data_IF_786840272190
#
_entry.id   IF_786840272190
#
_cell.length_a   1.000
_cell.length_b   1.000
_cell.length_c   1.000
_cell.angle_alpha   90.00
_cell.angle_beta   90.00
_cell.angle_gamma   90.00
#
_symmetry.space_group_name_H-M   'P 1'
#
loop_
_entity.id
_entity.type
_entity.pdbx_description
1 polymer ?
#
# COMPACT_ATOMS: atom_id res chain seq x y z
N UNK A 1 -9.85 -16.98 -17.16
CA UNK A 1 -10.78 -16.14 -16.32
C UNK A 1 -11.22 -15.02 -17.19
N UNK A 2 -10.26 -13.87 -18.03
CA UNK A 2 -10.63 -13.05 -18.55
C UNK A 2 -12.04 -13.45 -19.85
N UNK A 3 -11.93 -14.26 -20.68
CA UNK A 3 -13.01 -14.62 -21.57
C UNK A 3 -14.30 -15.07 -20.62
N UNK A 4 -14.19 -15.51 -19.78
CA UNK A 4 -15.22 -15.66 -18.90
C UNK A 4 -16.14 -14.56 -18.43
N UNK A 5 -16.00 -13.87 -18.18
CA UNK A 5 -16.40 -12.57 -17.57
C UNK A 5 -16.88 -11.61 -18.79
N UNK A 6 -15.69 -11.17 -19.79
CA UNK A 6 -15.91 -10.32 -20.77
C UNK A 6 -17.60 -10.53 -20.99
N UNK A 7 -17.90 -11.48 -21.29
CA UNK A 7 -19.74 -11.09 -21.80
C UNK A 7 -20.52 -10.81 -21.06
N UNK A 8 -20.20 -10.48 -20.22
CA UNK A 8 -21.21 -9.89 -18.66
C UNK A 8 -20.77 -8.51 -18.76
N UNK A 9 -19.78 -8.04 -19.16
CA UNK A 9 -18.82 -6.83 -19.16
C UNK A 9 -19.37 -6.01 -20.19
N UNK A 10 -19.45 -6.60 -21.61
CA UNK A 10 -19.66 -6.06 -22.50
C UNK A 10 -21.93 -6.03 -22.71
N UNK A 11 -22.13 -6.46 -22.17
CA UNK A 11 -23.30 -6.29 -21.30
C UNK A 11 -24.36 -4.86 -20.81
N UNK A 12 -22.97 -4.23 -20.29
CA UNK A 12 -23.28 -2.38 -19.65
C UNK A 12 -23.07 -2.08 -20.85
N UNK A 13 -24.13 -1.05 -20.87
CA UNK A 13 -23.65 0.67 -21.21
C UNK A 13 -22.73 1.27 -21.41
N UNK A 14 -21.52 1.22 -20.11
CA UNK A 14 -20.40 1.89 -20.08
C UNK A 14 -19.54 1.29 -18.96
N UNK A 15 -18.72 1.45 -19.03
CA UNK A 15 -17.36 0.86 -18.45
C UNK A 15 -16.64 1.82 -17.50
N UNK A 16 -15.95 1.82 -16.65
CA UNK A 16 -15.42 2.37 -15.22
C UNK A 16 -14.31 1.98 -15.20
N UNK A 17 -12.84 2.59 -16.04
CA UNK A 17 -11.59 1.91 -15.47
C UNK A 17 -10.95 3.13 -14.49
N UNK A 18 -9.88 2.69 -13.88
CA UNK A 18 -8.99 4.18 -12.95
C UNK A 18 -8.08 4.77 -13.83
N UNK A 19 -8.14 3.62 -15.01
CA UNK A 19 -6.68 4.15 -15.59
C UNK A 19 -6.85 3.09 -17.19
N UNK A 20 -6.06 3.96 -18.17
CA UNK A 20 -6.44 3.56 -20.02
C UNK A 20 -5.86 2.68 -19.70
N UNK A 21 -3.91 2.23 -19.28
CA UNK A 21 -3.60 1.00 -19.54
C UNK A 21 -4.47 -0.49 -18.64
N UNK A 22 -5.76 -0.27 -18.36
CA UNK A 22 -6.10 -1.56 -17.48
C UNK A 22 -7.32 -1.68 -18.26
N UNK A 23 -7.70 -0.93 -19.23
CA UNK A 23 -8.80 -1.41 -20.44
C UNK A 23 -8.11 -2.39 -21.17
N UNK A 24 -9.02 -3.75 -21.18
CA UNK A 24 -8.44 -5.00 -22.00
C UNK A 24 -8.77 -4.82 -23.68
N UNK A 25 -7.29 -4.89 -24.63
CA UNK A 25 -7.23 -4.51 -25.81
C UNK A 25 -8.48 -5.01 -26.49
N UNK A 26 -9.43 -6.31 -26.41
CA UNK A 26 -10.53 -6.73 -26.84
C UNK A 26 -11.42 -6.56 -26.35
N UNK A 27 -11.59 -5.38 -25.50
CA UNK A 27 -13.54 -5.29 -24.85
C UNK A 27 -13.84 -4.16 -25.77
N UNK A 28 -15.06 -4.64 -26.26
CA UNK A 28 -16.08 -4.30 -26.59
C UNK A 28 -17.39 -3.38 -26.09
N UNK A 29 -17.65 -2.36 -25.90
CA UNK A 29 -18.64 -1.42 -25.27
C UNK A 29 -18.56 -0.45 -26.03
N UNK A 30 -19.67 0.19 -25.33
CA UNK A 30 -20.03 1.53 -26.09
C UNK A 30 -19.52 2.61 -25.69
N UNK A 31 -19.32 2.92 -24.46
CA UNK A 31 -18.57 3.82 -23.35
C UNK A 31 -17.84 3.47 -22.22
N UNK A 32 -16.32 3.38 -22.70
CA UNK A 32 -15.56 3.61 -22.02
C UNK A 32 -15.45 4.65 -20.73
N UNK A 33 -15.17 4.82 -19.48
CA UNK A 33 -14.80 6.14 -18.73
C UNK A 33 -13.76 6.13 -17.65
N UNK A 34 -13.09 6.87 -17.74
CA UNK A 34 -11.71 7.19 -16.69
C UNK A 34 -12.19 8.03 -15.65
N UNK A 35 -12.23 7.05 -14.59
CA UNK A 35 -12.59 8.00 -13.16
C UNK A 35 -11.14 7.51 -12.14
N UNK A 36 -10.33 8.27 -11.91
CA UNK A 36 -9.52 8.57 -10.97
C UNK A 36 -10.07 8.08 -9.17
N UNK A 37 -9.17 7.24 -8.55
CA UNK A 37 -9.53 6.73 -7.26
C UNK A 37 -9.21 8.29 -6.50
N UNK A 38 -9.84 8.95 -5.59
CA UNK A 38 -10.08 9.94 -5.20
C UNK A 38 -9.90 9.49 -3.49
N UNK A 39 -9.27 10.94 -2.52
CA UNK A 39 -9.20 10.84 -1.03
C UNK A 39 -10.51 11.52 -0.81
N UNK A 40 -11.21 11.16 0.38
CA UNK A 40 -11.64 12.38 1.24
C UNK A 40 -10.99 12.96 2.32
N UNK A 41 -10.67 14.26 2.02
CA UNK A 41 -10.18 14.97 3.05
C UNK A 41 -10.76 15.05 3.82
N UNK A 42 -11.87 15.08 4.37
CA UNK A 42 -12.43 15.05 5.79
C UNK A 42 -12.66 13.92 6.50
N UNK A 43 -12.46 12.67 5.70
CA UNK A 43 -12.40 11.43 6.19
C UNK A 43 -11.29 10.81 7.52
N UNK A 44 -11.79 10.89 8.34
CA UNK A 44 -10.40 9.72 9.41
C UNK A 44 -9.08 9.61 8.78
N UNK A 45 -8.84 8.99 7.77
CA UNK A 45 -7.45 8.86 7.38
C UNK A 45 -7.15 9.73 6.54
N UNK A 46 -7.55 11.40 5.58
CA UNK A 46 -7.11 12.54 5.42
C UNK A 46 -6.98 13.22 6.19
N UNK A 47 -7.74 13.56 7.41
CA UNK A 47 -8.18 14.72 8.01
C UNK A 47 -7.00 15.25 8.83
N UNK A 48 -7.00 16.59 9.04
CA UNK A 48 -6.26 17.23 9.45
C UNK A 48 -5.70 16.82 11.03
N UNK A 49 -4.88 16.34 11.68
CA UNK A 49 -4.89 15.82 13.13
C UNK A 49 -3.82 17.00 14.06
N UNK A 50 -4.80 17.25 15.00
CA UNK A 50 -3.60 18.25 16.44
C UNK A 50 -2.76 17.70 16.40
N UNK A 51 -1.56 18.65 16.58
CA UNK A 51 -0.09 18.06 16.52
C UNK A 51 0.24 17.25 17.85
N UNK A 52 -0.30 17.44 19.18
CA UNK A 52 -0.32 16.20 19.64
C UNK A 52 -0.86 15.18 19.81
N UNK A 53 -1.81 14.65 19.24
CA UNK A 53 -2.02 13.53 18.12
C UNK A 53 -1.85 13.22 17.49
N UNK A 54 -1.08 13.40 16.66
CA UNK A 54 0.08 12.48 15.47
C UNK A 54 1.13 12.05 16.41
N UNK A 55 1.90 13.30 17.35
CA UNK A 55 2.69 13.14 17.92
C UNK A 55 3.06 12.04 19.04
N UNK A 56 2.11 12.16 19.99
CA UNK A 56 1.83 10.84 20.71
C UNK A 56 1.34 9.48 19.86
N UNK A 57 0.47 10.24 18.80
CA UNK A 57 0.23 8.38 18.23
C UNK A 57 2.22 7.41 17.36
N UNK A 58 2.77 8.74 17.10
CA UNK A 58 3.98 8.57 16.00
C UNK A 58 4.72 7.43 17.73
N UNK A 59 4.62 8.84 18.37
CA UNK A 59 5.76 7.95 19.96
C UNK A 59 5.18 7.03 20.25
N UNK A 60 4.30 6.81 20.51
CA UNK A 60 3.57 5.41 20.91
C UNK A 60 4.30 3.70 20.04
N UNK A 61 4.08 4.04 18.74
CA UNK A 61 4.51 3.30 17.90
C UNK A 61 5.75 2.83 18.05
N UNK A 62 7.11 3.31 18.80
CA UNK A 62 8.63 3.29 18.71
C UNK A 62 9.27 4.17 17.79
N UNK A 63 8.73 5.05 17.30
CA UNK A 63 9.48 5.54 16.15
C UNK A 63 10.28 6.69 17.18
N UNK A 64 11.24 7.41 16.89
CA UNK A 64 11.76 8.89 17.40
C UNK A 64 12.30 9.32 16.27
N UNK A 65 10.73 10.32 16.52
CA UNK A 65 10.34 11.68 16.05
C UNK A 65 11.82 12.45 15.47
N UNK A 66 12.81 12.49 16.04
CA UNK A 66 13.87 13.24 16.13
C UNK A 66 14.86 12.62 14.88
N UNK A 67 14.30 11.46 14.21
CA UNK A 67 15.03 10.83 13.17
C UNK A 67 14.44 10.58 11.89
N UNK A 68 15.48 10.48 10.58
CA UNK A 68 14.65 10.16 9.71
C UNK A 68 13.79 8.66 9.84
N UNK A 69 12.49 8.86 8.92
CA UNK A 69 11.92 8.45 9.00
C UNK A 69 11.28 7.52 7.85
N UNK A 70 11.59 6.49 7.12
CA UNK A 70 11.30 5.87 6.02
C UNK A 70 9.97 5.18 6.13
N UNK A 71 8.39 5.40 5.39
CA UNK A 71 7.42 5.03 5.82
C UNK A 71 6.80 3.61 4.66
N UNK A 72 6.49 2.64 4.98
CA UNK A 72 5.61 2.01 3.52
C UNK A 72 4.24 1.70 4.57
N UNK A 73 3.17 2.35 4.00
CA UNK A 73 1.70 1.90 4.05
C UNK A 73 1.53 1.18 2.81
N UNK A 74 0.92 -0.36 3.02
CA UNK A 74 0.44 -0.80 2.25
C UNK A 74 -0.29 -2.41 2.92
N UNK A 75 -1.04 -2.92 2.23
CA UNK A 75 -0.81 -4.46 3.12
C UNK A 75 0.30 -5.45 2.45
N UNK A 76 0.32 -6.09 3.57
CA UNK A 76 1.55 -7.55 3.53
C UNK A 76 0.71 -8.16 2.16
N UNK A 77 1.50 -7.81 1.05
CA UNK A 77 1.10 -8.70 -0.25
C UNK A 77 2.46 -8.43 -0.94
N UNK A 78 2.64 -9.80 -1.40
CA UNK A 78 3.91 -9.62 -2.47
C UNK A 78 3.98 -8.86 -3.42
N UNK A 79 2.92 -8.39 -3.97
CA UNK A 79 2.87 -7.42 -5.33
C UNK A 79 3.43 -5.85 -4.80
N UNK A 80 3.72 -5.99 -3.13
CA UNK A 80 4.24 -4.85 -2.52
C UNK A 80 5.52 -4.72 -2.29
N UNK A 81 5.90 -5.51 -2.58
CA UNK A 81 7.35 -5.57 -2.22
C UNK A 81 8.05 -5.78 -0.78
N UNK A 82 7.38 -5.75 0.05
CA UNK A 82 7.89 -5.15 1.48
C UNK A 82 9.22 -5.83 1.86
N UNK A 83 9.71 -6.78 1.60
CA UNK A 83 10.94 -7.51 1.12
C UNK A 83 12.24 -6.36 0.80
N UNK A 84 11.80 -5.84 -0.33
CA UNK A 84 12.27 -5.09 -1.55
C UNK A 84 12.78 -3.82 -0.73
N UNK A 85 11.42 -3.29 -0.30
CA UNK A 85 11.91 -1.88 0.53
C UNK A 85 12.17 -2.41 1.75
N UNK A 86 12.73 -3.09 2.78
CA UNK A 86 13.61 -3.87 3.87
C UNK A 86 15.30 -3.69 3.33
N UNK A 87 15.39 -4.20 1.74
CA UNK A 87 16.74 -4.10 1.21
C UNK A 87 17.06 -2.80 0.84
N UNK A 88 15.77 -1.72 0.45
CA UNK A 88 16.29 -0.73 0.04
C UNK A 88 17.07 0.67 1.06
N UNK A 89 15.99 -0.15 2.59
CA UNK A 89 16.54 0.49 3.65
C UNK A 89 17.71 0.24 4.40
N UNK A 90 18.29 -0.94 4.17
CA UNK A 90 19.41 -1.22 4.69
C UNK A 90 20.44 -0.64 3.73
N UNK A 91 20.31 -0.58 2.43
CA UNK A 91 21.28 0.29 1.27
C UNK A 91 21.22 2.08 2.10
N UNK A 92 20.08 2.44 2.48
CA UNK A 92 20.17 3.90 2.61
C UNK A 92 20.84 3.80 4.34
N UNK A 93 20.91 3.13 5.14
CA UNK A 93 21.15 2.60 6.60
C UNK A 93 22.41 2.93 6.68
N UNK A 94 23.17 2.46 5.61
CA UNK A 94 25.04 2.69 4.99
C UNK A 94 25.38 3.73 5.61
N UNK A 95 24.48 4.85 4.39
CA UNK A 95 25.20 5.92 4.37
C UNK A 95 24.52 7.34 5.28
N UNK A 96 23.36 6.69 5.69
CA UNK A 96 22.39 6.92 6.87
C UNK A 96 21.91 6.45 8.30
N UNK A 97 22.33 6.30 8.98
CA UNK A 97 22.82 5.27 10.20
C UNK A 97 21.44 5.42 11.26
N UNK A 98 21.26 6.64 11.11
CA UNK A 98 20.16 7.55 11.78
C UNK A 98 18.72 7.19 11.45
N UNK A 99 18.51 6.84 10.06
CA UNK A 99 17.21 6.25 9.83
C UNK A 99 16.49 5.28 10.32
N UNK A 100 15.17 5.12 10.48
CA UNK A 100 13.99 4.54 10.68
C UNK A 100 13.48 3.77 9.39
N UNK A 101 12.83 2.69 9.42
CA UNK A 101 11.62 1.96 8.81
C UNK A 101 10.50 2.26 9.48
N UNK A 102 9.39 2.38 8.99
CA UNK A 102 7.94 1.79 9.69
C UNK A 102 7.30 1.06 8.26
N UNK A 103 6.60 -0.19 8.39
CA UNK A 103 5.76 -0.77 7.80
C UNK A 103 4.73 -1.10 8.65
N UNK A 104 3.80 0.03 7.66
CA UNK A 104 2.28 -0.10 8.17
C UNK A 104 1.53 -0.72 7.08
N UNK A 105 0.75 -2.01 8.17
CA UNK A 105 -0.35 -2.21 7.11
C UNK A 105 -1.08 -3.09 7.91
N UNK A 106 -2.03 -3.35 7.11
CA UNK A 106 -3.22 -4.31 7.86
C UNK A 106 -3.63 -5.93 7.08
N UNK A 107 -3.46 -6.57 7.98
CA UNK A 107 -4.17 -7.74 7.28
C UNK A 107 -5.25 -8.23 6.76
N UNK A 108 -5.84 -8.51 5.85
CA UNK A 108 -7.19 -8.84 5.38
C UNK A 108 -7.47 -10.07 5.84
N UNK A 109 -8.25 -10.60 6.50
CA UNK A 109 -8.84 -11.45 6.95
C UNK A 109 -9.30 -12.81 6.00
N UNK A 110 -9.35 -12.55 4.26
CA UNK A 110 -9.07 -13.24 3.41
C UNK A 110 -8.31 -13.32 2.86
N UNK A 111 -6.98 -13.22 3.45
CA UNK A 111 -5.36 -13.51 2.62
C UNK A 111 -4.79 -14.42 3.77
N UNK A 112 -4.38 -15.67 3.65
CA UNK A 112 -3.68 -16.23 3.86
C UNK A 112 -2.56 -16.15 3.34
N UNK A 113 -1.96 -15.50 2.44
CA UNK A 113 -0.09 -15.29 1.95
C UNK A 113 0.00 -13.76 2.35
N UNK A 114 -0.76 -13.17 3.15
CA UNK A 114 -0.60 -11.84 4.06
C UNK A 114 0.00 -12.16 5.01
N UNK A 115 -0.25 -13.17 5.91
CA UNK A 115 0.26 -14.14 6.77
C UNK A 115 1.78 -14.42 7.28
N UNK A 116 2.16 -14.88 5.97
CA UNK A 116 3.73 -15.64 4.98
C UNK A 116 4.33 -14.51 5.17
N UNK A 117 3.66 -13.53 4.46
CA UNK A 117 4.72 -12.44 3.96
C UNK A 117 5.03 -11.34 5.23
N UNK A 118 4.18 -11.26 6.59
CA UNK A 118 4.01 -10.32 7.80
C UNK A 118 5.12 -11.30 8.42
N UNK A 119 5.30 -12.89 8.43
CA UNK A 119 6.33 -13.77 9.24
C UNK A 119 7.48 -13.50 8.47
N UNK A 120 8.35 -12.76 7.22
CA UNK A 120 9.14 -12.73 6.35
C UNK A 120 9.56 -11.33 6.67
N UNK A 121 8.67 -10.64 7.08
CA UNK A 121 8.69 -9.11 7.35
C UNK A 121 9.47 -8.95 8.45
N UNK A 122 8.71 -9.71 9.73
CA UNK A 122 9.54 -9.46 11.01
C UNK A 122 10.71 -10.21 11.31
N UNK A 123 10.95 -11.67 10.60
CA UNK A 123 12.24 -12.35 10.66
C UNK A 123 13.27 -11.28 10.13
N UNK A 124 13.10 -10.42 8.41
CA UNK A 124 14.18 -9.24 8.37
C UNK A 124 14.07 -8.55 8.94
N UNK A 125 13.02 -7.65 9.57
CA UNK A 125 13.17 -6.74 11.09
C UNK A 125 13.76 -7.36 12.26
N UNK A 126 14.06 -8.42 12.70
CA UNK A 126 14.87 -8.89 13.38
C UNK A 126 16.51 -9.08 13.35
N UNK A 127 16.52 -8.99 11.95
CA UNK A 127 18.19 -8.90 12.05
C UNK A 127 18.85 -7.27 11.42
N UNK A 128 17.80 -6.60 12.00
CA UNK A 128 18.76 -4.93 12.17
C UNK A 128 18.78 -4.45 13.20
N UNK A 129 20.17 -4.21 13.57
CA UNK A 129 20.57 -3.73 14.86
C UNK A 129 20.00 -2.57 15.41
#
# INVERSE_FOLDING_TARGET
MWSFIKPYIESYDAVVFTLEEFVPPDLNVNLVEYILPAIDPFSSKNMELPEDVYRSAVANSGVDMRRPLIVQVSRFDPWKDPLGVIQAYQLVKREKPDVQLAMVGSLAGDDPEGYEILSRVNEESAKDP
#
